data_IF_983315988037
#
_entry.id   IF_983315988037
#
_cell.length_a   1.000
_cell.length_b   1.000
_cell.length_c   1.000
_cell.angle_alpha   90.00
_cell.angle_beta   90.00
_cell.angle_gamma   90.00
#
_symmetry.space_group_name_H-M   'P 1'
#
loop_
_entity.id
_entity.type
_entity.pdbx_description
1 polymer ?
#
# COMPACT_ATOMS: atom_id res chain seq x y z
N UNK A 1 9.36 -19.49 -12.60
CA UNK A 1 9.62 -18.76 -11.03
C UNK A 1 9.80 -17.38 -11.80
N UNK A 2 9.29 -16.32 -11.52
CA UNK A 2 9.80 -15.35 -11.93
C UNK A 2 10.33 -14.47 -10.76
N UNK A 3 11.44 -13.75 -11.08
CA UNK A 3 12.39 -12.78 -10.19
C UNK A 3 11.75 -11.99 -9.78
N UNK A 4 11.59 -11.87 -8.87
CA UNK A 4 10.75 -10.79 -8.07
C UNK A 4 11.64 -10.02 -7.89
N UNK A 5 12.07 -8.57 -8.70
CA UNK A 5 12.47 -7.38 -8.64
C UNK A 5 12.45 -6.71 -7.17
N UNK A 6 12.58 -6.45 -6.27
CA UNK A 6 12.40 -5.99 -5.23
C UNK A 6 12.34 -4.45 -5.37
N UNK A 7 12.67 -4.21 -6.62
CA UNK A 7 12.23 -2.60 -7.22
C UNK A 7 10.78 -2.04 -7.72
N UNK A 8 9.92 -3.04 -7.60
CA UNK A 8 9.34 -3.20 -7.89
C UNK A 8 7.58 -2.80 -6.64
N UNK A 9 7.35 -2.19 -6.02
CA UNK A 9 6.46 -2.06 -4.88
C UNK A 9 5.09 -2.90 -5.41
N UNK A 10 4.62 -3.19 -6.46
CA UNK A 10 2.97 -3.88 -6.94
C UNK A 10 3.81 -5.29 -6.51
N UNK A 11 5.05 -5.87 -6.76
CA UNK A 11 4.96 -7.40 -6.64
C UNK A 11 5.58 -7.44 -5.29
N UNK A 12 5.95 -6.40 -4.82
CA UNK A 12 6.36 -7.07 -2.81
C UNK A 12 4.85 -6.68 -2.34
N UNK A 13 3.53 -6.16 -3.01
CA UNK A 13 2.40 -6.26 -2.10
C UNK A 13 1.62 -7.19 -2.46
N UNK A 14 1.71 -7.79 -3.75
CA UNK A 14 1.43 -9.44 -4.45
C UNK A 14 2.19 -10.30 -3.25
N UNK A 15 3.23 -10.45 -2.73
CA UNK A 15 3.98 -11.58 -2.01
C UNK A 15 3.43 -10.97 -0.47
N UNK A 16 3.48 -9.79 0.02
CA UNK A 16 2.64 -9.59 1.29
C UNK A 16 1.34 -9.24 1.49
N UNK A 17 0.32 -9.74 0.52
CA UNK A 17 -1.00 -10.17 0.44
C UNK A 17 -1.11 -11.49 0.72
N UNK A 18 0.07 -12.82 -0.28
CA UNK A 18 -0.12 -13.82 0.53
C UNK A 18 0.64 -14.36 1.18
N UNK A 19 1.57 -13.63 2.09
CA UNK A 19 2.33 -13.97 2.89
C UNK A 19 2.90 -12.96 3.71
N UNK A 20 1.58 -12.44 4.77
CA UNK A 20 2.06 -10.63 5.01
C UNK A 20 3.05 -10.99 5.89
N UNK A 21 3.05 -12.10 7.23
CA UNK A 21 4.16 -12.56 7.97
C UNK A 21 5.75 -12.22 7.70
N UNK A 22 6.21 -12.64 6.17
CA UNK A 22 7.50 -12.39 5.89
C UNK A 22 7.80 -11.29 5.77
N UNK A 23 7.56 -10.00 5.67
CA UNK A 23 7.39 -8.69 5.42
C UNK A 23 6.92 -7.51 6.43
N UNK A 24 5.70 -7.93 7.45
CA UNK A 24 4.93 -7.38 8.29
C UNK A 24 5.10 -8.02 9.81
N UNK A 25 4.97 -7.11 10.56
CA UNK A 25 5.06 -7.51 12.09
C UNK A 25 3.94 -8.31 12.54
N UNK A 26 2.80 -8.08 12.17
CA UNK A 26 0.84 -8.38 12.12
C UNK A 26 0.49 -8.18 10.55
N UNK A 27 -0.85 -8.83 10.30
CA UNK A 27 -1.22 -8.51 9.22
C UNK A 27 -2.58 -7.73 9.38
N UNK A 28 -1.86 -6.37 9.34
CA UNK A 28 -2.61 -4.61 9.95
C UNK A 28 -2.24 -3.87 8.74
N UNK A 29 -3.36 -3.08 8.94
CA UNK A 29 -3.12 -1.68 7.76
C UNK A 29 -2.07 -1.05 8.23
N UNK A 30 -1.76 -0.71 9.66
CA UNK A 30 -0.66 -0.09 10.15
C UNK A 30 0.34 -0.82 10.37
N UNK A 31 1.02 -1.57 9.79
CA UNK A 31 1.68 -2.57 9.76
C UNK A 31 1.98 -2.50 8.07
N UNK A 32 1.05 -2.50 7.54
CA UNK A 32 1.29 -2.44 6.00
C UNK A 32 1.45 -0.74 5.68
N UNK A 33 0.97 0.33 6.26
CA UNK A 33 1.67 1.86 6.17
C UNK A 33 3.03 2.12 6.63
N UNK A 34 3.58 1.42 7.31
CA UNK A 34 4.70 1.65 8.02
C UNK A 34 5.78 1.01 7.39
N UNK A 35 5.85 -0.31 6.46
CA UNK A 35 6.07 -0.82 5.52
C UNK A 35 6.36 -0.13 4.47
N UNK A 36 5.69 0.64 3.94
CA UNK A 36 5.00 1.50 2.30
C UNK A 36 5.94 2.28 2.89
N UNK A 37 5.64 3.25 3.89
CA UNK A 37 6.50 4.58 4.17
C UNK A 37 8.14 3.99 4.42
N UNK A 38 8.70 3.01 5.10
CA UNK A 38 10.15 2.96 4.72
C UNK A 38 10.71 2.36 3.34
N UNK A 39 9.77 1.71 2.81
CA UNK A 39 10.27 1.07 1.06
C UNK A 39 10.27 2.32 0.26
N UNK A 40 8.86 3.22 0.26
CA UNK A 40 9.15 4.38 -0.78
C UNK A 40 10.03 5.11 -0.27
N UNK A 41 10.38 5.27 1.17
CA UNK A 41 11.70 6.52 1.24
C UNK A 41 13.10 6.12 0.85
N UNK A 42 13.35 4.55 0.58
CA UNK A 42 14.67 4.13 0.51
C UNK A 42 14.27 3.81 -1.21
N UNK A 43 13.76 3.90 -1.83
CA UNK A 43 13.50 3.34 -3.29
C UNK A 43 14.04 5.13 -4.01
N UNK A 44 15.25 4.67 -5.13
CA UNK A 44 15.00 6.13 -5.88
C UNK A 44 13.99 5.79 -6.99
N UNK A 45 13.23 6.84 -7.18
CA UNK A 45 12.07 7.68 -8.25
C UNK A 45 12.65 6.66 -9.49
N UNK A 46 13.34 6.33 -10.06
CA UNK A 46 14.08 5.80 -11.16
C UNK A 46 13.38 4.06 -11.09
N UNK A 47 13.48 3.42 -10.16
CA UNK A 47 13.23 2.05 -9.26
C UNK A 47 11.84 1.74 -9.10
N UNK A 48 10.82 3.04 -9.10
CA UNK A 48 9.27 2.78 -8.67
C UNK A 48 8.47 2.54 -10.50
N UNK A 49 9.61 2.80 -11.61
CA UNK A 49 9.07 2.52 -12.96
C UNK A 49 8.97 1.41 -13.73
N UNK A 50 7.75 0.43 -13.16
CA UNK A 50 7.51 -0.59 -14.44
C UNK A 50 6.42 0.09 -15.43
N UNK A 51 6.75 0.03 -16.68
CA UNK A 51 5.80 -0.05 -17.65
C UNK A 51 4.84 -0.31 -18.07
N UNK A 52 4.23 -1.54 -17.35
CA UNK A 52 3.35 -2.35 -16.73
C UNK A 52 2.30 -1.62 -15.58
N UNK A 53 3.05 -0.60 -14.45
CA UNK A 53 1.78 -0.13 -13.85
C UNK A 53 1.97 0.90 -13.75
N UNK A 54 1.24 2.11 -13.39
CA UNK A 54 1.41 3.35 -13.29
C UNK A 54 2.20 3.51 -11.77
N UNK A 55 2.50 4.78 -11.44
CA UNK A 55 3.20 5.04 -10.37
C UNK A 55 2.76 5.23 -9.02
N UNK A 56 3.13 4.40 -8.25
CA UNK A 56 2.78 4.04 -7.27
C UNK A 56 1.84 5.50 -6.19
N UNK A 57 2.53 6.18 -6.41
CA UNK A 57 1.97 7.91 -5.76
C UNK A 57 0.57 7.97 -6.31
N UNK A 58 0.19 7.49 -7.63
CA UNK A 58 -1.25 7.50 -8.69
C UNK A 58 -1.97 7.12 -7.31
N UNK A 59 -1.85 5.74 -7.24
CA UNK A 59 -2.54 5.44 -5.82
C UNK A 59 -2.89 5.56 -4.64
N UNK A 60 -2.09 6.42 -4.53
CA UNK A 60 -1.78 7.78 -2.79
C UNK A 60 -2.31 8.80 -3.04
N UNK A 61 -2.64 9.28 -4.34
CA UNK A 61 -3.69 10.51 -4.84
C UNK A 61 -5.09 9.79 -5.12
N UNK A 62 -5.50 8.49 -5.56
CA UNK A 62 -6.78 8.08 -5.71
C UNK A 62 -7.37 7.99 -4.14
N UNK A 63 -6.49 7.29 -3.45
CA UNK A 63 -7.33 7.24 -1.95
C UNK A 63 -7.29 8.81 -1.36
N UNK A 64 -6.51 9.57 -1.29
CA UNK A 64 -6.67 10.90 -1.13
C UNK A 64 -7.86 11.47 -1.45
N UNK A 65 -8.22 11.60 -2.82
CA UNK A 65 -9.49 12.34 -3.51
C UNK A 65 -10.50 11.35 -2.73
N UNK A 66 -10.82 10.17 -2.11
CA UNK A 66 -12.14 9.95 -2.10
C UNK A 66 -12.85 10.85 -0.85
N UNK A 67 -11.58 11.15 0.09
CA UNK A 67 -12.82 12.18 0.84
C UNK A 67 -11.86 13.41 1.36
N UNK A 68 -12.21 14.60 1.43
CA UNK A 68 -11.42 15.97 1.34
C UNK A 68 -10.80 15.99 2.90
N UNK A 69 -11.28 14.96 3.54
CA UNK A 69 -10.80 15.04 5.07
C UNK A 69 -9.46 14.17 4.79
N UNK A 70 -9.16 13.71 4.04
CA UNK A 70 -7.94 12.76 3.60
C UNK A 70 -6.94 13.82 3.62
N UNK A 71 -6.94 14.91 2.71
CA UNK A 71 -6.21 15.93 1.84
C UNK A 71 -5.00 16.30 3.04
N UNK A 72 -3.74 16.63 3.02
CA UNK A 72 -2.52 16.73 3.60
C UNK A 72 -2.24 15.32 4.88
N UNK A 73 -2.98 14.08 5.15
CA UNK A 73 -2.48 13.33 6.18
C UNK A 73 -1.39 12.49 5.90
N UNK A 74 -0.22 12.17 6.82
CA UNK A 74 1.24 11.96 6.62
C UNK A 74 0.37 9.77 6.24
N UNK A 75 -0.13 9.37 6.99
CA UNK A 75 -0.24 8.09 6.91
C UNK A 75 -1.74 7.63 5.93
N UNK A 76 -1.76 7.86 4.75
CA UNK A 76 -3.66 7.92 4.17
C UNK A 76 -4.24 6.58 4.41
N UNK A 77 -3.23 5.69 4.25
CA UNK A 77 -3.83 4.51 3.82
C UNK A 77 -4.52 4.09 5.33
N UNK A 78 -3.89 4.03 6.17
CA UNK A 78 -4.09 3.64 7.43
C UNK A 78 -5.37 4.25 7.95
N UNK A 79 -5.52 5.74 7.73
CA UNK A 79 -6.14 6.59 8.27
C UNK A 79 -7.98 6.17 7.24
N UNK A 80 -7.14 6.12 6.11
CA UNK A 80 -8.78 5.71 4.98
C UNK A 80 -9.29 4.65 5.34
N UNK A 81 -8.39 3.59 5.38
CA UNK A 81 -8.87 2.10 5.77
C UNK A 81 -9.25 1.65 6.65
N UNK A 82 -8.81 2.14 8.15
CA UNK A 82 -9.31 1.73 9.07
C UNK A 82 -10.82 2.59 9.46
N UNK A 83 -10.78 4.11 8.76
CA UNK A 83 -12.65 4.39 9.30
C UNK A 83 -14.03 4.00 7.87
N UNK A 84 -13.24 2.87 6.85
CA UNK A 84 -14.33 2.30 5.83
C UNK A 84 -14.18 1.01 6.47
N UNK A 85 -13.43 0.67 8.01
CA UNK A 85 -13.72 -0.87 8.22
C UNK A 85 -13.98 -0.85 9.95
N UNK A 86 -14.63 0.28 10.30
CA UNK A 86 -15.05 0.66 11.49
C UNK A 86 -13.78 0.33 12.89
N UNK A 87 -12.02 0.50 12.05
CA UNK A 87 -11.04 0.56 12.80
C UNK A 87 -10.41 -1.08 12.74
N UNK A 88 -11.09 -1.56 12.19
CA UNK A 88 -10.85 -3.42 12.11
C UNK A 88 -9.49 -3.11 11.58
N UNK A 89 -8.45 -3.37 11.69
CA UNK A 89 -7.23 -3.65 11.49
C UNK A 89 -6.83 -4.24 10.27
N UNK A 90 -7.26 -5.97 9.82
CA UNK A 90 -7.37 -6.84 9.09
C UNK A 90 -8.36 -6.57 8.73
N UNK A 91 -9.32 -6.19 8.64
CA UNK A 91 -10.49 -5.80 7.60
C UNK A 91 -9.72 -4.61 6.95
N UNK A 92 -9.64 -3.69 7.26
CA UNK A 92 -8.97 -2.01 6.92
C UNK A 92 -7.43 -2.89 5.49
N UNK A 93 -6.36 -4.10 6.14
CA UNK A 93 -5.66 -4.50 5.56
C UNK A 93 -6.51 -5.30 3.93
N UNK A 94 -7.01 -6.04 4.12
CA UNK A 94 -7.98 -6.87 3.24
C UNK A 94 -8.76 -5.50 2.03
N UNK A 95 -9.23 -4.86 2.42
CA UNK A 95 -9.48 -3.35 2.36
C UNK A 95 -8.47 -2.41 1.26
N UNK A 96 -7.31 -2.48 1.75
CA UNK A 96 -6.28 -1.87 0.70
C UNK A 96 -6.24 -2.58 -0.50
N UNK A 97 -6.07 -3.86 -0.36
CA UNK A 97 -5.51 -4.93 -1.65
C UNK A 97 -7.05 -4.66 -2.56
N UNK A 98 -8.15 -5.02 -2.00
CA UNK A 98 -9.12 -4.81 -2.68
C UNK A 98 -9.18 -3.51 -3.30
N UNK A 99 -8.92 -2.48 -3.27
CA UNK A 99 -8.85 -1.52 -3.67
C UNK A 99 -7.80 -1.08 -4.76
N UNK A 100 -6.71 -1.38 -4.41
CA UNK A 100 -5.43 -2.02 -5.08
C UNK A 100 -5.45 -2.54 -6.43
N UNK A 101 -6.33 -3.84 -6.43
CA UNK A 101 -7.25 -4.57 -7.58
C UNK A 101 -7.75 -3.67 -8.77
N UNK A 102 -8.67 -2.63 -7.95
CA UNK A 102 -9.06 -1.70 -9.22
C UNK A 102 -9.25 -0.83 -9.66
N UNK A 103 -7.63 -0.25 -8.70
CA UNK A 103 -6.73 0.74 -9.37
C UNK A 103 -5.95 0.52 -10.71
#
# INVERSE_FOLDING_TARGET
MKLVSSKNVYEILEIIRDKPELYLTSKSISSLQNFLNGYLLLMPNDINRNDDYPPFDKFKQHILNQKERFIGISNPYSSFFKLNSDGDEERAFEQFFHYLDLF
#
